data_IF_808040642720
#
_entry.id   IF_808040642720
#
_cell.length_a   1.000
_cell.length_b   1.000
_cell.length_c   1.000
_cell.angle_alpha   90.00
_cell.angle_beta   90.00
_cell.angle_gamma   90.00
#
_symmetry.space_group_name_H-M   'P 1'
#
loop_
_entity.id
_entity.type
_entity.pdbx_description
1 polymer ?
#
# COMPACT_ATOMS: atom_id res chain seq x y z
N UNK A 1 -6.44 5.08 2.80
CA UNK A 1 -5.86 4.67 1.53
C UNK A 1 -4.70 5.33 1.43
N UNK A 2 -3.20 4.78 1.29
CA UNK A 2 -2.05 5.21 0.98
C UNK A 2 -2.11 6.12 -0.15
N UNK A 3 -2.93 5.80 -1.32
CA UNK A 3 -2.70 6.95 -2.54
C UNK A 3 -3.77 8.29 -2.75
N UNK A 4 -4.18 8.56 -1.20
CA UNK A 4 -4.63 9.57 -0.76
C UNK A 4 -3.74 10.51 0.10
N UNK A 5 -2.94 9.69 0.36
CA UNK A 5 -1.96 10.84 1.37
C UNK A 5 -0.75 11.87 0.78
N UNK A 6 -0.63 11.51 -0.63
CA UNK A 6 0.93 12.24 -1.21
C UNK A 6 0.44 13.29 -2.47
N UNK A 7 -1.06 13.71 -2.60
CA UNK A 7 -0.96 14.81 -3.16
C UNK A 7 -0.27 15.71 -2.52
N UNK A 8 0.07 16.89 -3.78
CA UNK A 8 0.70 17.79 -3.15
C UNK A 8 -0.26 19.33 -3.35
N UNK A 9 -0.51 19.88 -2.15
CA UNK A 9 -1.04 21.19 -2.07
C UNK A 9 -0.58 21.91 -3.09
N UNK A 10 -0.91 23.43 -3.27
CA UNK A 10 -1.12 24.55 -3.92
C UNK A 10 0.64 24.58 -3.37
N UNK A 11 0.94 24.83 -1.99
CA UNK A 11 2.76 25.00 -1.73
C UNK A 11 3.67 24.16 -2.19
N UNK A 12 3.09 23.09 -2.73
CA UNK A 12 3.96 21.82 -3.34
C UNK A 12 4.50 21.16 -2.06
N UNK A 13 3.54 21.46 -0.94
CA UNK A 13 3.92 20.70 0.20
C UNK A 13 3.16 19.39 0.76
N UNK A 14 3.31 18.32 1.33
CA UNK A 14 2.08 17.48 2.01
C UNK A 14 1.68 18.32 2.80
N UNK A 15 -0.07 18.33 2.89
CA UNK A 15 -0.70 18.95 3.89
C UNK A 15 -0.23 18.07 5.76
N UNK A 16 0.13 18.56 6.69
CA UNK A 16 0.80 17.72 7.51
C UNK A 16 -0.07 17.20 8.18
N UNK A 17 -1.59 17.60 8.16
CA UNK A 17 -2.97 17.13 9.01
C UNK A 17 -3.64 16.33 7.91
N UNK A 18 -2.70 15.98 6.96
CA UNK A 18 -3.64 14.90 6.29
C UNK A 18 -3.64 13.42 6.74
N UNK A 19 -5.05 12.91 6.93
CA UNK A 19 -5.43 11.85 7.66
C UNK A 19 -5.11 10.45 7.01
N UNK A 20 -4.18 10.74 5.66
CA UNK A 20 -3.80 9.42 5.40
C UNK A 20 -2.51 9.44 5.08
N UNK A 21 -1.93 10.12 5.60
CA UNK A 21 -0.38 9.89 6.08
C UNK A 21 -0.50 9.02 7.08
N UNK A 22 0.81 7.93 7.27
CA UNK A 22 0.66 6.80 8.00
C UNK A 22 1.19 7.55 9.59
N UNK A 23 1.92 8.76 9.70
CA UNK A 23 2.06 9.50 11.16
C UNK A 23 1.37 9.81 11.67
N UNK A 24 0.08 9.95 10.93
CA UNK A 24 -1.20 10.77 11.41
C UNK A 24 -2.20 9.55 11.89
N UNK A 25 -1.98 7.89 12.03
CA UNK A 25 -2.93 6.98 11.94
C UNK A 25 -3.08 7.14 13.87
N UNK A 26 -4.12 6.66 14.15
CA UNK A 26 -4.65 6.09 15.38
C UNK A 26 -4.42 4.28 15.41
N UNK A 27 -4.49 3.36 16.15
CA UNK A 27 -5.13 2.29 16.29
C UNK A 27 -6.23 1.61 15.75
N UNK A 28 -7.28 2.61 16.11
CA UNK A 28 -8.64 2.53 15.10
C UNK A 28 -8.55 2.82 13.58
N UNK A 29 -7.62 2.21 12.88
CA UNK A 29 -7.64 2.63 11.57
C UNK A 29 -7.18 1.19 10.86
N UNK A 30 -7.89 1.28 9.50
CA UNK A 30 -7.33 0.10 8.23
C UNK A 30 -6.77 0.62 7.31
N UNK A 31 -5.59 0.36 7.10
CA UNK A 31 -4.54 0.96 6.14
C UNK A 31 -4.93 -0.01 4.90
N UNK A 32 -4.65 0.71 3.44
CA UNK A 32 -4.86 0.05 2.58
C UNK A 32 -3.86 1.23 1.34
N UNK A 33 -3.39 0.17 0.49
CA UNK A 33 -2.24 0.79 -0.51
C UNK A 33 -3.50 1.50 -1.55
N UNK A 34 -3.87 0.37 -1.86
CA UNK A 34 -5.19 1.36 -3.13
C UNK A 34 -6.49 0.45 -2.48
N UNK A 35 -7.59 0.60 -2.65
CA UNK A 35 -9.26 0.13 -2.82
C UNK A 35 -9.88 -0.97 -3.87
N UNK A 36 -10.59 -1.42 -4.28
CA UNK A 36 -10.78 -1.86 -5.48
C UNK A 36 -11.55 -0.51 -6.70
N UNK A 37 -11.40 0.45 -6.05
CA UNK A 37 -11.75 1.93 -7.05
C UNK A 37 -10.92 2.79 -7.86
N UNK A 38 -9.64 2.66 -6.77
CA UNK A 38 -8.62 2.69 -7.11
C UNK A 38 -7.76 1.85 -8.32
N UNK A 39 -6.96 3.02 -8.60
CA UNK A 39 -6.34 1.88 -9.76
C UNK A 39 -4.95 1.11 -8.76
N UNK A 40 -4.00 0.25 -9.33
CA UNK A 40 -2.92 -0.45 -8.93
C UNK A 40 -2.37 0.53 -8.42
N UNK A 41 -1.31 0.49 -7.04
CA UNK A 41 -0.10 1.48 -7.07
C UNK A 41 0.78 1.65 -7.87
N UNK A 42 1.40 1.00 -8.94
CA UNK A 42 1.79 1.04 -10.17
C UNK A 42 1.51 1.86 -10.94
N UNK A 43 0.38 1.89 -11.03
CA UNK A 43 -0.29 2.48 -12.43
C UNK A 43 -0.53 4.07 -11.80
N UNK A 44 -1.27 3.78 -10.53
CA UNK A 44 -1.21 4.85 -9.71
C UNK A 44 0.12 5.81 -9.87
N UNK A 45 1.07 5.04 -9.40
CA UNK A 45 2.54 5.69 -9.45
C UNK A 45 3.18 6.63 -11.26
N UNK A 46 2.78 5.44 -11.63
CA UNK A 46 3.25 5.43 -12.90
C UNK A 46 2.78 7.43 -13.53
N UNK A 47 1.53 7.66 -13.08
CA UNK A 47 0.98 8.91 -13.35
C UNK A 47 0.50 9.91 -12.39
N UNK A 48 1.78 9.80 -11.44
CA UNK A 48 2.31 11.32 -10.56
C UNK A 48 3.17 11.93 -11.61
N UNK A 49 3.34 13.09 -11.26
CA UNK A 49 4.13 14.23 -11.71
C UNK A 49 5.34 13.78 -10.66
N UNK A 50 6.60 14.76 -11.12
CA UNK A 50 7.76 14.14 -11.27
C UNK A 50 8.07 14.81 -9.92
N UNK A 51 7.62 16.32 -9.02
CA UNK A 51 7.58 16.47 -7.83
C UNK A 51 6.68 15.59 -7.06
N UNK A 52 5.56 14.81 -6.92
CA UNK A 52 4.93 14.26 -6.27
C UNK A 52 5.71 12.45 -6.12
N UNK A 53 6.58 11.98 -6.98
CA UNK A 53 7.40 11.02 -7.28
C UNK A 53 8.67 11.58 -6.59
N UNK A 54 9.09 12.48 -6.24
CA UNK A 54 10.23 13.50 -5.53
C UNK A 54 9.89 13.43 -4.26
N UNK A 55 8.45 13.53 -4.02
CA UNK A 55 7.74 13.58 -2.15
C UNK A 55 7.99 12.58 -1.73
N UNK A 56 6.97 11.42 -2.45
CA UNK A 56 7.39 9.62 -1.88
C UNK A 56 8.88 9.65 -1.66
N UNK A 57 9.71 9.40 -2.53
CA UNK A 57 11.16 9.28 -1.83
C UNK A 57 11.44 9.69 -0.79
N UNK A 58 11.87 10.98 -1.26
CA UNK A 58 12.01 11.55 0.41
C UNK A 58 11.14 11.09 1.73
N UNK A 59 9.49 11.52 1.24
CA UNK A 59 8.60 10.27 2.81
C UNK A 59 9.15 9.16 2.93
N UNK A 60 9.37 7.85 1.78
CA UNK A 60 9.85 7.50 2.44
C UNK A 60 11.42 6.88 2.95
N UNK A 61 12.21 7.92 2.57
CA UNK A 61 13.74 7.80 2.45
C UNK A 61 14.11 7.09 1.89
N UNK A 62 13.56 6.25 0.28
CA UNK A 62 14.14 5.06 -0.12
C UNK A 62 14.23 5.61 -1.64
N UNK A 63 14.49 5.43 -2.65
CA UNK A 63 14.39 5.33 -3.98
C UNK A 63 12.86 4.22 -4.40
N UNK A 64 12.43 4.90 -5.58
CA UNK A 64 11.17 4.21 -5.75
C UNK A 64 11.38 3.33 -6.91
N UNK A 65 12.08 2.51 -6.78
CA UNK A 65 13.10 1.09 -7.95
C UNK A 65 11.79 0.35 -7.93
N UNK A 66 11.13 -0.10 -6.45
CA UNK A 66 10.25 -1.02 -6.11
C UNK A 66 9.34 0.01 -5.01
N UNK A 67 8.76 0.50 -5.29
CA UNK A 67 7.69 1.77 -5.10
C UNK A 67 6.18 0.95 -4.37
N UNK A 68 5.85 -0.31 -5.36
CA UNK A 68 4.33 -1.00 -5.03
C UNK A 68 5.06 -2.20 -3.22
N UNK A 69 5.70 -2.10 -3.13
CA UNK A 69 6.91 -2.67 -2.23
C UNK A 69 6.68 -2.04 -1.36
N UNK A 70 7.61 -0.80 -1.32
CA UNK A 70 7.66 0.46 -0.48
C UNK A 70 6.24 0.83 0.11
N UNK A 71 5.33 1.21 -0.45
CA UNK A 71 4.00 0.94 -0.02
C UNK A 71 3.32 0.03 0.52
N UNK A 72 3.61 -1.00 0.47
CA UNK A 72 3.04 -2.59 1.26
C UNK A 72 3.90 -2.16 2.48
N UNK A 73 4.95 -1.80 2.54
CA UNK A 73 5.84 -1.62 3.35
C UNK A 73 5.54 -0.74 4.56
N UNK A 74 5.28 0.19 3.94
CA UNK A 74 4.97 1.37 4.86
C UNK A 74 3.22 1.13 5.18
N UNK A 75 2.31 0.88 4.44
CA UNK A 75 1.08 0.34 5.16
C UNK A 75 1.62 -0.90 6.04
N UNK A 76 2.39 -1.58 6.32
CA UNK A 76 2.38 -2.72 7.02
C UNK A 76 3.37 -1.91 8.21
N UNK A 77 4.16 -1.27 8.13
CA UNK A 77 4.69 -0.41 9.19
C UNK A 77 3.97 0.29 9.89
N UNK A 78 3.19 1.03 9.60
CA UNK A 78 1.77 1.78 10.31
C UNK A 78 0.98 1.45 11.74
N UNK A 79 0.94 2.47 12.17
CA UNK A 79 0.20 2.28 13.54
C UNK A 79 -1.41 1.61 13.49
N UNK A 80 -1.87 1.38 12.01
CA UNK A 80 -3.01 1.20 11.70
C UNK A 80 -3.34 -0.45 12.55
N UNK A 81 -4.57 -0.47 13.25
CA UNK A 81 -4.86 -2.74 13.23
C UNK A 81 -4.33 -2.87 12.00
N UNK A 82 -5.29 -2.62 11.35
CA UNK A 82 -5.52 -3.71 10.29
C UNK A 82 -4.87 -2.62 9.16
N UNK A 83 -3.55 -4.02 8.36
CA UNK A 83 -3.07 -3.55 7.14
C UNK A 83 -3.91 -4.39 5.80
N UNK A 84 -4.17 -3.78 4.73
CA UNK A 84 -4.76 -4.52 4.19
C UNK A 84 -4.46 -4.08 2.32
N UNK A 85 -4.01 -5.15 1.68
CA UNK A 85 -3.07 -5.08 0.39
C UNK A 85 -3.93 -6.05 -0.61
N UNK A 86 -4.40 -4.85 -1.82
CA UNK A 86 -5.09 -5.73 -2.87
C UNK A 86 -3.66 -6.90 -3.35
N UNK A 87 -4.67 -7.74 -3.89
CA UNK A 87 -3.77 -8.94 -4.75
C UNK A 87 -3.11 -8.33 -5.77
N UNK A 88 -3.57 -7.13 -6.39
CA UNK A 88 -3.04 -7.11 -7.99
C UNK A 88 -1.41 -6.07 -7.34
N UNK A 89 -1.46 -5.17 -6.06
CA UNK A 89 -0.47 -4.48 -5.51
C UNK A 89 1.05 -5.98 -4.96
N UNK A 90 0.57 -6.82 -4.24
CA UNK A 90 1.32 -8.01 -4.02
C UNK A 90 1.84 -8.35 -5.06
N UNK A 91 1.19 -8.42 -6.47
CA UNK A 91 2.07 -9.14 -7.82
C UNK A 91 2.48 -8.06 -8.49
N UNK A 92 2.74 -6.75 -7.75
CA UNK A 92 3.17 -5.37 -8.80
C UNK A 92 2.55 -5.42 -10.16
N UNK A 93 1.66 -5.82 -10.27
CA UNK A 93 0.67 -5.38 -11.38
C UNK A 93 0.44 -3.66 -11.65
N UNK A 94 0.00 -3.74 -13.29
CA UNK A 94 0.16 -1.87 -13.85
C UNK A 94 -1.41 -1.47 -13.51
N UNK A 95 -1.88 -0.97 -14.46
CA UNK A 95 -3.65 -0.45 -15.04
C UNK A 95 -4.34 -1.14 -15.50
N UNK A 96 -3.62 -2.30 -16.06
CA UNK A 96 -4.88 -3.27 -16.96
C UNK A 96 -5.38 -4.34 -16.06
N UNK A 97 -4.50 -4.30 -14.79
CA UNK A 97 -5.29 -4.95 -13.51
C UNK A 97 -6.44 -4.52 -12.61
N UNK A 98 -6.45 -2.89 -12.65
CA UNK A 98 -7.30 -2.16 -11.89
C UNK A 98 -8.74 -3.04 -11.97
N UNK A 99 -9.24 -2.92 -10.81
CA UNK A 99 -10.48 -3.69 -11.01
C UNK A 99 -12.04 -3.12 -11.11
N UNK A 100 -12.01 -1.80 -10.64
CA UNK A 100 -13.00 -0.79 -11.43
C UNK A 100 -12.30 0.65 -11.32
N UNK A 101 -13.16 0.75 -12.00
CA UNK A 101 -13.34 2.45 -12.76
C UNK A 101 -14.37 3.06 -12.56
N UNK A 102 -14.35 4.06 -11.31
CA UNK A 102 -15.99 4.50 -11.07
C UNK A 102 -16.69 5.40 -12.12
N UNK A 103 -18.26 5.17 -12.20
CA UNK A 103 -18.86 6.33 -13.24
C UNK A 103 -17.91 5.43 -14.19
N UNK A 104 -17.91 5.01 -14.73
CA UNK A 104 -17.24 3.67 -16.46
C UNK A 104 -18.57 3.04 -16.74
N UNK A 105 -19.08 2.50 -17.86
CA UNK A 105 -19.82 1.23 -18.44
C UNK A 105 -18.55 0.20 -18.60
N UNK A 106 -18.97 -0.77 -18.16
CA UNK A 106 -17.96 -2.03 -18.96
C UNK A 106 -16.90 -1.86 -18.57
N UNK A 107 -15.89 -3.42 -18.76
CA UNK A 107 -14.47 -3.69 -18.26
C UNK A 107 -14.05 -3.57 -17.11
N UNK A 108 -15.21 -2.76 -15.97
CA UNK A 108 -14.94 -3.47 -14.64
C UNK A 108 -15.26 -4.44 -13.65
N UNK A 109 -14.98 -5.43 -12.75
CA UNK A 109 -14.89 -6.34 -11.99
C UNK A 109 -14.84 -7.70 -12.91
N UNK A 110 -13.90 -7.51 -14.25
CA UNK A 110 -13.00 -8.77 -14.61
C UNK A 110 -12.11 -9.01 -14.38
N UNK A 111 -11.18 -8.72 -13.81
CA UNK A 111 -9.91 -9.21 -13.61
C UNK A 111 -9.59 -10.12 -12.86
N UNK A 112 -8.89 -10.81 -13.17
CA UNK A 112 -8.45 -12.47 -12.27
C UNK A 112 -7.18 -12.48 -12.52
N UNK A 113 -6.77 -12.89 -11.52
CA UNK A 113 -5.29 -13.58 -11.35
C UNK A 113 -5.25 -15.35 -11.84
N UNK A 114 -4.06 -15.70 -12.72
CA UNK A 114 -4.05 -16.98 -12.86
C UNK A 114 -3.57 -17.85 -11.79
N UNK A 115 -3.46 -19.20 -11.64
CA UNK A 115 -3.22 -20.05 -10.72
C UNK A 115 -1.37 -19.44 -10.92
N UNK A 116 -0.64 -19.39 -11.55
CA UNK A 116 1.04 -19.56 -11.72
C UNK A 116 1.05 -18.14 -11.14
N UNK A 117 0.46 -16.77 -10.79
CA UNK A 117 0.64 -15.52 -10.10
C UNK A 117 0.75 -16.26 -8.32
N UNK A 118 0.30 -17.58 -7.84
CA UNK A 118 0.80 -17.83 -6.37
C UNK A 118 2.26 -18.20 -6.17
N UNK A 119 3.25 -17.98 -6.46
CA UNK A 119 4.56 -17.87 -6.20
C UNK A 119 5.26 -17.69 -4.80
N UNK A 120 5.85 -19.09 -4.37
CA UNK A 120 6.38 -18.78 -3.59
C UNK A 120 7.71 -17.33 -3.11
N UNK A 121 7.95 -16.45 -4.12
CA UNK A 121 8.16 -14.91 -3.91
C UNK A 121 7.30 -14.14 -3.10
N UNK A 122 6.32 -13.92 -3.71
CA UNK A 122 4.80 -13.28 -3.23
C UNK A 122 4.58 -13.67 -1.78
N UNK A 123 4.10 -14.87 -1.84
CA UNK A 123 4.22 -15.54 -0.29
C UNK A 123 5.55 -14.97 0.71
N UNK A 124 6.54 -15.46 0.45
CA UNK A 124 7.64 -15.18 1.14
C UNK A 124 8.12 -13.98 1.65
N UNK A 125 7.52 -12.69 0.56
CA UNK A 125 8.09 -11.27 0.84
C UNK A 125 6.61 -10.92 1.73
N UNK A 126 5.27 -11.38 1.80
CA UNK A 126 4.41 -10.77 2.27
C UNK A 126 4.33 -11.40 3.77
N UNK A 127 5.19 -12.66 4.06
CA UNK A 127 5.18 -13.33 5.53
C UNK A 127 6.65 -12.43 6.38
N UNK A 128 7.88 -12.17 5.18
CA UNK A 128 8.66 -10.99 5.99
C UNK A 128 7.95 -10.03 6.00
N UNK A 129 7.00 -9.37 6.02
CA UNK A 129 6.85 -8.22 5.95
C UNK A 129 5.58 -8.01 7.55
N UNK A 130 4.77 -9.44 7.20
CA UNK A 130 3.97 -9.77 8.67
C UNK A 130 4.99 -9.88 9.64
N UNK A 131 5.88 -10.75 9.94
CA UNK A 131 6.84 -11.07 10.92
C UNK A 131 7.99 -10.01 11.57
N UNK A 132 8.35 -9.25 10.35
CA UNK A 132 9.07 -8.15 10.80
C UNK A 132 8.00 -6.59 11.52
N UNK A 133 6.89 -6.36 11.30
CA UNK A 133 6.07 -5.73 11.93
C UNK A 133 4.82 -6.14 12.79
N UNK A 134 4.94 -7.48 12.76
CA UNK A 134 4.12 -7.89 14.43
C UNK A 134 2.60 -7.93 13.66
N UNK A 135 2.70 -8.54 12.56
CA UNK A 135 1.09 -8.37 12.06
C UNK A 135 0.99 -10.12 12.19
N UNK A 136 1.26 -10.50 12.98
CA UNK A 136 0.53 -11.81 13.62
C UNK A 136 0.58 -12.08 14.55
N UNK A 137 -1.00 -12.03 15.09
CA UNK A 137 -1.58 -12.04 16.16
C UNK A 137 -0.56 -13.45 17.28
N UNK A 138 0.14 -14.02 17.00
CA UNK A 138 0.98 -14.98 17.49
C UNK A 138 2.10 -14.74 17.94
N UNK A 139 2.95 -13.61 16.99
CA UNK A 139 3.68 -13.06 17.88
C UNK A 139 3.72 -12.19 18.87
N UNK A 140 2.97 -12.13 19.62
CA UNK A 140 2.72 -10.65 20.72
C UNK A 140 2.29 -11.78 21.49
N UNK A 141 2.07 -13.23 21.72
CA UNK A 141 1.79 -14.27 22.95
C UNK A 141 3.10 -14.38 23.60
N UNK A 142 4.34 -14.41 22.84
CA UNK A 142 5.20 -14.99 22.93
C UNK A 142 6.10 -13.98 23.79
N UNK A 143 5.56 -12.89 23.91
CA UNK A 143 6.04 -11.16 24.51
C UNK A 143 5.75 -11.17 26.03
N UNK A 144 4.44 -11.62 26.20
CA UNK A 144 3.73 -11.50 27.29
C UNK A 144 4.14 -12.67 28.50
N UNK A 145 4.92 -13.60 28.51
CA UNK A 145 5.33 -14.45 29.06
C UNK A 145 6.51 -14.84 29.87
N UNK A 146 7.00 -13.07 29.78
CA UNK A 146 8.42 -13.24 30.52
C UNK A 146 7.88 -11.82 31.50
N UNK A 147 7.28 -11.92 32.34
CA UNK A 147 6.94 -11.05 33.58
C UNK A 147 6.51 -11.80 34.53
#
# INVERSE_FOLDING_TARGET
>A
VLQFAFDLGEAGALGASNPFLPHNYTRQAVVYTGTHDNDTTKGWYRQRSPAEKDMLRRYLGRPDDDIVWELIRLAMASTAAFAVIPFQDALNLDSDARMNTPSTLGGNWTWRYRPEALSNWVSGRLQEMVALYGRDPALWKKTQTKK
#
